data_IF_542739078942
#
_entry.id   IF_542739078942
#
_cell.length_a   1.000
_cell.length_b   1.000
_cell.length_c   1.000
_cell.angle_alpha   90.00
_cell.angle_beta   90.00
_cell.angle_gamma   90.00
#
_symmetry.space_group_name_H-M   'P 1'
#
loop_
_entity.id
_entity.type
_entity.pdbx_description
1 polymer ?
#
# COMPACT_ATOMS: atom_id res chain seq x y z
N UNK A 1 -19.97 -35.28 14.84
CA UNK A 1 -19.36 -35.00 14.74
C UNK A 1 -19.61 -33.63 14.53
N UNK A 2 -19.65 -32.18 15.30
CA UNK A 2 -19.84 -31.17 15.29
C UNK A 2 -19.39 -30.14 13.86
N UNK A 3 -20.32 -30.02 13.00
CA UNK A 3 -19.99 -28.55 11.91
C UNK A 3 -19.52 -27.31 12.20
N UNK A 4 -20.12 -26.95 13.55
CA UNK A 4 -19.09 -25.53 13.84
C UNK A 4 -17.60 -25.77 14.53
N UNK A 5 -17.12 -27.04 14.60
CA UNK A 5 -15.61 -27.55 14.94
C UNK A 5 -14.95 -27.31 13.68
N UNK A 6 -15.35 -28.18 12.74
CA UNK A 6 -15.06 -27.83 11.12
C UNK A 6 -14.92 -26.61 10.78
N UNK A 7 -16.03 -25.97 10.76
CA UNK A 7 -15.81 -24.42 10.34
C UNK A 7 -15.03 -23.49 11.25
N UNK A 8 -14.27 -23.94 11.78
CA UNK A 8 -13.47 -22.79 13.11
C UNK A 8 -11.70 -23.56 12.78
N UNK A 9 -11.73 -24.80 12.67
CA UNK A 9 -10.47 -25.23 12.30
C UNK A 9 -10.35 -24.98 10.66
N UNK A 10 -11.13 -24.92 9.72
CA UNK A 10 -11.24 -24.00 8.48
C UNK A 10 -10.50 -23.07 8.11
N UNK A 11 -11.45 -21.77 8.99
CA UNK A 11 -10.68 -20.55 8.64
C UNK A 11 -9.59 -20.45 9.85
N UNK A 12 -8.78 -21.42 10.89
CA UNK A 12 -7.84 -20.78 11.30
C UNK A 12 -6.99 -21.52 10.28
N UNK A 13 -7.38 -22.75 9.62
CA UNK A 13 -6.21 -22.92 8.37
C UNK A 13 -6.17 -21.98 7.23
N UNK A 14 -6.66 -21.79 6.96
CA UNK A 14 -7.25 -20.11 6.15
C UNK A 14 -6.12 -19.20 6.24
N UNK A 15 -6.46 -19.16 7.68
CA UNK A 15 -5.33 -17.55 8.14
C UNK A 15 -3.84 -18.00 8.10
N UNK A 16 -3.82 -19.41 8.58
CA UNK A 16 -2.03 -20.15 8.55
C UNK A 16 -1.60 -20.31 7.09
N UNK A 17 -2.30 -19.94 5.99
CA UNK A 17 -1.99 -20.00 4.57
C UNK A 17 -1.89 -18.79 3.60
N UNK A 18 -2.19 -17.38 4.31
CA UNK A 18 -2.80 -16.45 3.73
C UNK A 18 -1.10 -15.94 3.51
N UNK A 19 -1.16 -15.78 1.96
CA UNK A 19 0.03 -14.25 1.69
C UNK A 19 -0.74 -13.30 1.35
N UNK A 20 0.19 -12.56 2.31
CA UNK A 20 -0.45 -10.84 2.39
C UNK A 20 0.62 -10.45 1.93
N UNK A 21 0.28 -8.48 1.37
CA UNK A 21 0.84 -7.56 1.00
C UNK A 21 0.93 -6.57 2.21
N UNK A 22 1.67 -5.80 2.52
CA UNK A 22 1.88 -4.16 3.46
C UNK A 22 2.32 -3.44 2.27
N UNK A 23 1.17 -2.66 2.10
CA UNK A 23 1.17 -0.99 1.66
C UNK A 23 1.85 0.01 2.55
N UNK A 24 2.75 0.67 2.64
CA UNK A 24 3.26 1.95 3.19
C UNK A 24 2.76 2.87 2.11
N UNK A 25 2.04 3.53 2.33
CA UNK A 25 1.88 4.79 1.40
C UNK A 25 2.18 5.95 2.48
N UNK A 26 2.83 7.30 1.60
CA UNK A 26 3.55 7.99 2.09
C UNK A 26 2.89 9.63 1.17
N UNK A 27 1.85 10.80 2.13
CA UNK A 27 1.16 11.94 2.22
C UNK A 27 1.86 12.77 2.36
N UNK A 28 2.10 13.90 1.83
CA UNK A 28 2.39 15.23 2.25
C UNK A 28 1.47 15.87 2.67
N UNK A 29 0.88 15.63 4.15
CA UNK A 29 0.17 16.47 4.34
C UNK A 29 -0.03 15.91 5.92
N UNK A 30 -0.23 16.53 7.30
CA UNK A 30 -0.99 15.95 8.48
C UNK A 30 -1.61 17.33 8.91
N UNK A 31 -1.73 18.25 8.33
CA UNK A 31 -2.86 19.37 9.23
C UNK A 31 -4.10 19.91 8.92
N UNK A 32 -4.31 19.07 7.62
CA UNK A 32 -5.49 19.20 6.53
C UNK A 32 -6.31 18.20 7.36
N UNK A 33 -7.60 17.86 8.43
CA UNK A 33 -7.75 17.38 8.79
C UNK A 33 -8.78 16.39 8.13
N UNK A 34 -9.64 17.37 7.45
CA UNK A 34 -10.65 16.80 5.90
C UNK A 34 -10.20 15.80 4.74
N UNK A 35 -8.77 16.58 4.56
CA UNK A 35 -8.04 16.11 3.47
C UNK A 35 -7.88 14.82 3.63
N UNK A 36 -7.15 14.63 5.19
CA UNK A 36 -7.08 13.69 5.74
C UNK A 36 -7.59 12.53 6.09
N UNK A 37 -8.96 12.50 6.21
CA UNK A 37 -10.23 12.02 6.05
C UNK A 37 -10.94 11.39 5.02
N UNK A 38 -10.79 12.21 4.17
CA UNK A 38 -11.63 12.06 2.95
C UNK A 38 -10.71 10.84 2.55
N UNK A 39 -9.27 10.62 2.46
CA UNK A 39 -8.10 9.36 1.64
C UNK A 39 -8.48 8.62 2.76
N UNK A 40 -8.60 8.53 4.67
CA UNK A 40 -8.89 7.29 5.47
C UNK A 40 -10.40 6.59 4.11
N UNK A 41 -11.22 7.92 4.36
CA UNK A 41 -12.85 7.11 3.84
C UNK A 41 -12.30 6.54 2.49
N UNK A 42 -11.79 6.72 1.72
CA UNK A 42 -11.50 5.99 0.22
C UNK A 42 -10.90 4.59 0.96
N UNK A 43 -10.07 5.12 1.74
CA UNK A 43 -8.88 2.93 1.91
C UNK A 43 -10.61 2.60 2.25
N UNK A 44 -11.53 2.74 3.30
CA UNK A 44 -12.40 2.03 3.68
C UNK A 44 -14.26 1.95 2.97
N UNK A 45 -13.25 2.43 1.71
CA UNK A 45 -14.19 1.47 0.70
C UNK A 45 -14.31 0.28 0.30
N UNK A 46 -12.17 -0.47 0.54
CA UNK A 46 -13.06 -1.43 0.40
C UNK A 46 -12.71 -2.16 1.52
N UNK A 47 -13.64 -3.42 1.80
CA UNK A 47 -13.44 -3.84 3.34
C UNK A 47 -12.30 -4.70 3.79
N UNK A 48 -11.86 -5.72 2.34
CA UNK A 48 -10.47 -6.43 1.66
C UNK A 48 -9.14 -5.55 2.50
N UNK A 49 -9.20 -4.67 2.45
CA UNK A 49 -8.02 -4.08 2.51
C UNK A 49 -7.87 -3.37 4.06
N UNK A 50 -7.17 -3.43 5.07
CA UNK A 50 -6.81 -2.86 6.17
C UNK A 50 -5.91 -1.94 6.60
N UNK A 51 -7.03 -0.42 7.15
CA UNK A 51 -5.29 0.26 7.44
C UNK A 51 -5.18 -0.17 9.19
N UNK A 52 -3.70 -0.59 8.81
CA UNK A 52 -3.15 -1.28 10.46
C UNK A 52 -2.91 -0.19 11.37
N UNK A 53 -2.19 0.89 10.50
CA UNK A 53 -1.52 2.09 11.18
C UNK A 53 -1.74 2.97 10.53
N UNK A 54 -1.90 4.51 11.05
CA UNK A 54 -1.83 5.54 10.66
C UNK A 54 -0.42 6.46 11.56
N UNK A 55 0.58 7.10 11.30
CA UNK A 55 1.42 7.71 12.06
C UNK A 55 1.24 9.11 11.28
N UNK A 56 1.16 9.75 11.93
CA UNK A 56 1.37 11.51 11.40
C UNK A 56 2.85 12.26 12.39
N UNK A 57 3.64 12.55 10.97
CA UNK A 57 4.62 13.40 11.52
C UNK A 57 4.18 15.01 11.21
N UNK A 58 3.86 15.95 12.45
CA UNK A 58 3.44 17.09 11.82
C UNK A 58 4.39 17.89 12.08
N UNK A 59 6.12 17.95 12.25
CA UNK A 59 7.08 18.68 12.02
C UNK A 59 7.59 18.24 10.58
N UNK A 60 7.53 17.13 9.93
CA UNK A 60 7.92 16.78 8.49
C UNK A 60 6.54 17.42 7.54
N UNK A 61 5.58 17.62 8.49
CA UNK A 61 3.67 17.61 7.40
C UNK A 61 3.71 16.13 6.69
N UNK A 62 4.08 15.34 6.90
CA UNK A 62 4.20 13.90 6.29
C UNK A 62 2.99 12.71 7.17
N UNK A 63 1.96 12.09 6.24
CA UNK A 63 1.61 10.96 6.87
C UNK A 63 1.82 9.66 6.38
N UNK A 64 1.47 8.81 7.02
CA UNK A 64 2.20 7.33 6.61
C UNK A 64 0.63 6.51 6.83
N UNK A 65 0.34 5.70 6.04
CA UNK A 65 -1.22 5.08 6.27
C UNK A 65 0.14 3.51 5.92
N UNK A 66 0.03 2.50 7.08
CA UNK A 66 0.18 1.50 6.70
C UNK A 66 -1.54 0.36 6.18
N UNK A 67 -1.29 0.00 5.11
CA UNK A 67 -2.65 -0.85 5.02
C UNK A 67 -2.05 -2.46 4.54
N UNK A 68 -2.76 -3.46 4.83
CA UNK A 68 -2.47 -4.58 4.80
C UNK A 68 -3.49 -5.01 3.88
N UNK A 69 -3.33 -6.38 2.78
CA UNK A 69 -4.03 -6.97 2.19
C UNK A 69 -3.63 -8.72 1.18
N UNK A 70 -5.11 -9.39 0.99
CA UNK A 70 -3.79 -10.78 0.24
C UNK A 70 -3.61 -10.34 -0.89
N UNK A 71 -2.49 -11.28 -1.56
CA UNK A 71 -2.66 -11.75 -2.97
C UNK A 71 -3.22 -13.10 -3.38
N UNK A 72 -4.28 -12.84 -4.37
CA UNK A 72 -4.37 -14.03 -4.68
C UNK A 72 -3.97 -14.59 -6.47
N UNK A 73 -3.78 -15.64 -6.68
CA UNK A 73 -3.11 -16.51 -7.72
C UNK A 73 -3.96 -17.60 -8.39
N UNK A 74 -3.28 -17.66 -9.93
CA UNK A 74 -3.94 -18.45 -10.28
C UNK A 74 -3.27 -20.07 -10.03
N UNK A 75 -4.18 -20.25 -10.67
CA UNK A 75 -3.90 -22.33 -10.75
C UNK A 75 -2.11 -22.45 -11.05
N UNK A 76 -1.52 -21.70 -11.38
CA UNK A 76 0.14 -21.69 -11.78
C UNK A 76 0.63 -21.37 -10.78
N UNK A 77 0.27 -20.33 -9.84
CA UNK A 77 1.11 -20.05 -9.03
C UNK A 77 1.49 -18.31 -9.31
N UNK A 78 0.92 -17.76 -10.17
CA UNK A 78 1.00 -16.39 -10.86
C UNK A 78 0.44 -15.34 -9.99
N UNK A 79 0.55 -14.04 -9.18
CA UNK A 79 -0.36 -13.27 -8.64
C UNK A 79 -1.43 -12.80 -9.79
N UNK A 80 -2.54 -12.47 -9.74
CA UNK A 80 -3.60 -11.79 -10.18
C UNK A 80 -4.48 -11.12 -9.92
N UNK A 81 -4.83 -11.07 -8.40
CA UNK A 81 -5.42 -10.23 -7.99
C UNK A 81 -4.88 -9.35 -6.47
N UNK A 82 -4.80 -8.37 -6.17
CA UNK A 82 -5.11 -8.20 -4.57
C UNK A 82 -5.62 -6.83 -4.58
N UNK A 83 -6.97 -6.41 -3.57
CA UNK A 83 -7.00 -5.37 -3.18
C UNK A 83 -6.85 -4.19 -2.98
N UNK A 84 -5.58 -4.36 -2.48
CA UNK A 84 -4.23 -3.21 -2.06
C UNK A 84 -4.55 -1.85 -3.59
N UNK A 85 -4.64 -2.90 -4.56
CA UNK A 85 -4.69 -2.15 -5.92
C UNK A 85 -5.45 -1.03 -5.91
N UNK A 86 -6.92 -1.44 -5.69
CA UNK A 86 -7.88 -0.49 -5.94
C UNK A 86 -7.85 0.36 -4.63
N UNK A 87 -7.48 0.20 -3.61
CA UNK A 87 -7.35 0.86 -2.57
C UNK A 87 -6.59 1.61 -2.88
N UNK A 88 -5.42 1.80 -2.87
CA UNK A 88 -4.31 2.65 -2.97
C UNK A 88 -4.36 3.59 -4.21
N UNK A 89 -4.75 3.56 -5.54
CA UNK A 89 -5.60 4.21 -6.27
C UNK A 89 -6.37 5.58 -6.08
N UNK A 90 -7.85 4.71 -4.89
CA UNK A 90 -8.62 5.62 -4.47
C UNK A 90 -8.12 6.48 -4.05
N UNK A 91 -6.77 6.01 -2.67
CA UNK A 91 -6.39 7.15 -1.49
C UNK A 91 -5.99 8.05 -2.42
N UNK A 92 -5.06 7.97 -3.44
CA UNK A 92 -4.21 8.78 -4.08
C UNK A 92 -4.84 9.38 -5.05
N UNK A 93 -5.97 9.18 -5.80
CA UNK A 93 -7.19 9.85 -6.43
C UNK A 93 -7.89 11.05 -5.23
N UNK A 94 -7.64 10.50 -4.08
CA UNK A 94 -8.35 11.79 -3.00
C UNK A 94 -7.12 12.33 -2.47
N UNK A 95 -6.43 12.03 -2.56
CA UNK A 95 -4.92 12.67 -1.62
C UNK A 95 -4.92 14.29 -3.04
N UNK A 96 -4.86 13.59 -4.18
CA UNK A 96 -4.31 14.92 -5.32
C UNK A 96 -5.72 15.72 -5.27
N UNK A 97 -6.95 15.13 -5.23
CA UNK A 97 -8.31 16.17 -5.03
C UNK A 97 -8.64 17.14 -3.99
N UNK A 98 -7.77 16.96 -2.71
CA UNK A 98 -7.83 17.27 -1.82
C UNK A 98 -6.39 18.00 -0.92
N UNK A 99 -5.41 17.56 -1.55
CA UNK A 99 -4.16 18.57 -1.05
C UNK A 99 -3.80 19.52 -2.54
N UNK A 100 -3.77 20.85 -1.85
CA UNK A 100 -3.00 21.76 -2.94
C UNK A 100 -1.66 21.57 -2.42
N UNK A 101 -0.18 21.34 -3.14
CA UNK A 101 0.81 21.02 -2.59
C UNK A 101 1.66 22.78 -2.66
N UNK A 102 1.24 23.90 -3.25
CA UNK A 102 2.03 25.28 -3.14
C UNK A 102 1.74 25.35 -1.82
N UNK A 103 1.10 25.58 -1.18
CA UNK A 103 0.62 25.77 -0.11
C UNK A 103 1.45 24.83 1.20
N UNK A 104 1.74 23.93 0.89
CA UNK A 104 2.58 22.65 1.83
C UNK A 104 3.82 23.28 2.03
N UNK A 105 4.09 23.58 3.51
CA UNK A 105 5.41 23.36 4.13
C UNK A 105 5.92 22.24 5.19
N UNK A 106 6.92 22.14 5.53
CA UNK A 106 7.31 20.71 6.11
C UNK A 106 8.43 20.63 6.10
N UNK A 107 9.41 19.86 7.53
CA UNK A 107 11.21 19.97 7.19
C UNK A 107 11.47 18.82 6.38
N UNK A 108 10.47 17.66 5.73
CA UNK A 108 10.77 16.85 5.33
C UNK A 108 10.84 16.60 3.68
N UNK A 109 11.95 16.54 2.84
CA UNK A 109 12.26 16.53 1.53
C UNK A 109 10.63 16.12 0.52
N UNK A 110 10.18 16.49 -0.50
CA UNK A 110 8.96 15.34 -1.13
C UNK A 110 8.83 16.37 -2.36
N UNK A 111 8.19 15.34 -2.81
CA UNK A 111 8.03 15.43 -4.80
C UNK A 111 6.48 15.57 -5.37
N UNK A 112 6.25 15.06 -4.53
CA UNK A 112 4.43 15.37 -4.60
C UNK A 112 3.69 15.20 -3.58
N UNK A 113 2.28 15.02 -3.78
CA UNK A 113 1.15 14.92 -3.22
C UNK A 113 1.45 13.74 -2.55
N UNK A 114 1.76 12.69 -3.46
CA UNK A 114 2.05 11.03 -2.79
C UNK A 114 3.54 10.96 -2.75
N UNK A 115 4.33 11.24 -2.16
CA UNK A 115 5.98 11.16 -2.10
C UNK A 115 6.50 9.73 -2.28
N UNK A 116 5.88 8.76 -1.56
CA UNK A 116 6.50 7.36 -1.77
C UNK A 116 4.97 6.39 -1.80
N UNK A 117 5.37 5.02 -2.17
CA UNK A 117 4.70 4.35 -2.02
C UNK A 117 5.41 3.08 -1.72
N UNK A 118 5.42 2.13 -0.80
CA UNK A 118 6.27 1.00 -0.92
C UNK A 118 5.49 -0.14 -0.68
N UNK A 119 5.56 -1.42 -1.22
CA UNK A 119 4.84 -2.74 -1.07
C UNK A 119 5.93 -4.01 -0.14
N UNK A 120 6.07 -4.25 0.35
CA UNK A 120 6.59 -5.60 1.68
C UNK A 120 5.60 -6.96 1.50
N UNK A 121 6.26 -7.77 0.79
CA UNK A 121 5.91 -9.08 1.26
C UNK A 121 5.65 -9.39 2.62
N UNK A 122 4.39 -9.88 3.06
CA UNK A 122 4.18 -10.42 4.95
C UNK A 122 3.77 -11.52 4.36
N UNK A 123 3.97 -12.64 5.32
CA UNK A 123 3.76 -14.02 5.97
C UNK A 123 4.24 -14.44 4.87
N UNK A 124 3.89 -15.66 3.54
CA UNK A 124 4.33 -16.68 2.88
C UNK A 124 4.14 -15.46 1.18
N UNK A 125 3.34 -14.38 1.52
CA UNK A 125 3.97 -13.71 -0.34
C UNK A 125 5.51 -13.38 -0.39
N UNK A 126 5.91 -13.26 -1.87
CA UNK A 126 7.48 -13.25 -2.02
C UNK A 126 7.39 -11.44 -2.72
N UNK A 127 8.67 -11.04 -2.83
CA UNK A 127 9.14 -9.91 -3.63
C UNK A 127 8.32 -9.92 -4.79
N UNK A 128 8.34 -11.26 -5.46
CA UNK A 128 8.22 -10.96 -6.75
C UNK A 128 6.24 -10.37 -6.81
N UNK A 129 5.30 -10.81 -6.22
CA UNK A 129 3.90 -10.46 -5.81
C UNK A 129 4.48 -8.92 -5.08
N UNK A 130 5.33 -8.55 -4.46
CA UNK A 130 5.10 -7.13 -4.14
C UNK A 130 5.77 -6.30 -5.32
N UNK A 131 6.68 -6.76 -6.61
CA UNK A 131 7.05 -5.85 -7.35
C UNK A 131 6.10 -6.29 -8.40
N UNK A 132 5.03 -6.69 -8.81
CA UNK A 132 3.86 -7.32 -9.56
C UNK A 132 2.98 -6.23 -9.22
N UNK A 133 2.56 -6.12 -8.17
CA UNK A 133 1.79 -5.15 -7.57
C UNK A 133 1.92 -3.70 -7.63
N UNK A 134 3.50 -3.44 -7.55
CA UNK A 134 4.17 -1.99 -7.59
C UNK A 134 3.92 -1.82 -8.88
N UNK A 135 3.98 -2.78 -10.14
CA UNK A 135 4.31 -2.30 -11.08
C UNK A 135 2.63 -2.14 -12.13
N UNK A 136 1.53 -3.01 -11.72
CA UNK A 136 0.10 -2.50 -11.65
C UNK A 136 -0.34 -1.31 -11.31
N UNK A 137 0.24 -0.51 -9.87
CA UNK A 137 -0.29 0.33 -9.36
C UNK A 137 0.40 1.35 -10.24
N UNK A 138 1.80 2.12 -10.28
CA UNK A 138 2.73 2.42 -10.77
C UNK A 138 1.85 2.34 -12.15
N UNK A 139 1.53 1.53 -13.06
CA UNK A 139 1.47 2.28 -14.48
C UNK A 139 -0.46 2.55 -14.30
N UNK A 140 -1.17 2.05 -13.20
CA UNK A 140 -2.59 3.04 -13.19
C UNK A 140 -2.83 4.27 -12.98
N UNK A 141 -1.78 4.69 -12.17
CA UNK A 141 -1.55 6.34 -11.62
C UNK A 141 -0.94 7.35 -12.45
N UNK A 142 -0.07 6.16 -13.10
CA UNK A 142 0.22 6.81 -14.72
C UNK A 142 -0.51 7.07 -16.01
N UNK A 143 -1.47 6.30 -15.93
CA UNK A 143 -2.39 6.45 -16.89
C UNK A 143 -3.45 7.54 -16.29
N UNK A 144 -3.66 7.55 -15.16
CA UNK A 144 -5.05 8.51 -14.85
C UNK A 144 -4.55 9.39 -14.45
N UNK A 145 -3.29 10.04 -13.93
CA UNK A 145 -2.61 11.06 -13.76
C UNK A 145 -1.65 11.29 -14.84
N UNK A 146 -2.52 12.20 -15.92
CA UNK A 146 -1.49 12.64 -16.78
C UNK A 146 -0.06 14.13 -16.26
N UNK A 147 0.81 13.34 -16.70
CA UNK A 147 2.00 14.08 -16.68
C UNK A 147 2.59 13.45 -15.13
N UNK A 148 2.43 12.34 -14.62
CA UNK A 148 2.91 11.97 -13.51
C UNK A 148 3.88 11.16 -14.21
N UNK A 149 4.94 11.13 -13.60
CA UNK A 149 6.14 9.74 -13.95
C UNK A 149 6.58 9.20 -12.58
N UNK A 150 6.57 7.90 -12.68
CA UNK A 150 6.41 6.74 -11.39
C UNK A 150 8.18 5.61 -11.75
N UNK A 151 8.91 6.12 -10.85
CA UNK A 151 9.81 5.38 -10.76
C UNK A 151 9.58 3.56 -9.54
N UNK A 152 10.06 2.81 -10.20
CA UNK A 152 9.79 1.65 -9.57
C UNK A 152 10.87 0.76 -9.15
N UNK A 153 11.42 0.55 -7.87
CA UNK A 153 12.61 -0.24 -7.48
C UNK A 153 12.19 -0.97 -6.97
N UNK A 154 13.21 -2.60 -6.98
CA UNK A 154 13.10 -3.23 -5.88
C UNK A 154 14.23 -3.76 -5.07
N UNK A 155 14.06 -4.05 -3.74
CA UNK A 155 15.26 -4.08 -3.10
C UNK A 155 15.37 -4.97 -2.26
N UNK A 156 16.07 -6.16 -2.70
CA UNK A 156 17.05 -7.22 -2.32
C UNK A 156 18.16 -6.73 -1.23
N UNK A 157 18.52 -6.88 -0.24
CA UNK A 157 19.52 -6.82 0.77
C UNK A 157 20.27 -7.98 1.19
N UNK A 158 21.36 -7.86 0.39
CA UNK A 158 22.62 -9.13 0.53
C UNK A 158 23.16 -8.81 1.38
N UNK A 159 23.04 -9.31 3.10
CA UNK A 159 22.96 -10.06 3.72
C UNK A 159 22.50 -10.98 4.74
N UNK A 160 23.08 -11.56 5.07
CA UNK A 160 22.52 -12.93 5.76
C UNK A 160 21.12 -12.51 7.35
N UNK A 161 21.87 -11.01 7.69
CA UNK A 161 20.72 -10.76 8.71
C UNK A 161 19.65 -9.65 8.13
N UNK A 162 20.00 -9.47 7.30
CA UNK A 162 18.65 -8.63 6.52
C UNK A 162 17.54 -9.56 5.20
N UNK A 163 17.89 -10.59 5.52
CA UNK A 163 16.72 -11.54 4.35
C UNK A 163 15.16 -11.15 4.66
N UNK A 164 15.09 -10.44 5.65
CA UNK A 164 13.31 -10.32 5.86
C UNK A 164 13.15 -8.63 5.41
N UNK A 165 13.88 -8.00 4.95
CA UNK A 165 13.94 -6.43 4.15
C UNK A 165 13.37 -6.33 2.99
N UNK A 166 12.70 -7.47 1.92
CA UNK A 166 12.44 -6.93 0.60
C UNK A 166 11.22 -5.93 0.93
N UNK A 167 11.11 -5.24 -0.31
CA UNK A 167 9.83 -4.08 -0.98
C UNK A 167 10.04 -4.23 -2.26
N UNK A 168 9.37 -3.44 -2.68
CA UNK A 168 9.38 -2.59 -3.74
C UNK A 168 8.55 -1.38 -3.88
N UNK A 169 9.42 -0.67 -4.28
CA UNK A 169 8.93 0.88 -3.99
C UNK A 169 8.30 1.42 -5.83
N UNK A 170 7.62 2.88 -5.40
CA UNK A 170 6.87 3.33 -6.13
C UNK A 170 7.43 5.09 -5.92
N UNK A 171 8.13 5.34 -6.55
CA UNK A 171 8.12 7.49 -6.16
C UNK A 171 7.49 8.07 -7.45
N UNK A 172 6.87 8.92 -7.20
CA UNK A 172 5.85 9.89 -7.76
C UNK A 172 6.30 11.29 -8.25
N UNK A 173 6.86 11.66 -9.23
CA UNK A 173 7.54 12.74 -9.71
C UNK A 173 6.38 13.49 -10.74
#
# INVERSE_FOLDING_TARGET
MDLNQICKDKKKKTVQQSMLLCCKLYISETRNNSALESIERAARLNPETVIVNKFQDGVYNRVRFTLVSYVAHDSTGSPIYSPLQQTVLAMVGAAYEAINLELHSGAHPRLGVVDHICFHPLARASLDEAAWLAKLVAADIGNRLQGTFCLITTHRPTGEWVREYQSAHIRIY
#
